data_IF_035881849788
#
_entry.id   IF_035881849788
#
_cell.length_a   1.000
_cell.length_b   1.000
_cell.length_c   1.000
_cell.angle_alpha   90.00
_cell.angle_beta   90.00
_cell.angle_gamma   90.00
#
_symmetry.space_group_name_H-M   'P 1'
#
loop_
_entity.id
_entity.type
_entity.pdbx_description
1 polymer ?
#
# COMPACT_ATOMS: atom_id res chain seq x y z
N UNK A 1 16.41 -6.54 -15.20
CA UNK A 1 17.11 -7.25 -14.19
C UNK A 1 16.45 -6.38 -12.72
N UNK A 2 16.17 -7.09 -11.79
CA UNK A 2 15.66 -6.57 -10.62
C UNK A 2 17.18 -6.06 -9.45
N UNK A 3 17.07 -4.89 -9.66
CA UNK A 3 18.21 -4.30 -8.45
C UNK A 3 17.58 -3.33 -7.22
N UNK A 4 18.43 -3.89 -6.33
CA UNK A 4 18.57 -3.34 -5.02
C UNK A 4 19.26 -2.02 -4.99
N UNK A 5 20.36 -1.74 -5.52
CA UNK A 5 21.06 -0.69 -5.13
C UNK A 5 20.92 0.35 -5.81
N UNK A 6 20.37 1.81 -5.10
CA UNK A 6 20.05 2.96 -5.74
C UNK A 6 21.45 3.30 -6.15
N UNK A 7 22.63 3.29 -6.54
CA UNK A 7 23.76 3.80 -6.47
C UNK A 7 23.83 3.37 -7.85
N UNK A 8 23.14 2.38 -8.48
CA UNK A 8 23.53 1.60 -9.99
C UNK A 8 22.24 2.46 -10.61
N UNK A 9 21.32 2.38 -9.71
CA UNK A 9 19.62 3.47 -10.82
C UNK A 9 20.14 4.70 -10.69
N UNK A 10 20.99 5.67 -10.07
CA UNK A 10 21.46 7.03 -10.19
C UNK A 10 22.23 7.29 -11.23
N UNK A 11 23.13 6.19 -11.44
CA UNK A 11 24.63 6.28 -12.19
C UNK A 11 24.00 5.75 -13.70
N UNK A 12 23.29 4.34 -13.93
CA UNK A 12 23.34 4.47 -14.77
C UNK A 12 22.66 3.80 -15.86
N UNK A 13 21.29 4.67 -15.04
CA UNK A 13 19.24 5.08 -16.18
C UNK A 13 19.46 6.07 -16.17
N UNK A 14 19.24 6.74 -17.21
CA UNK A 14 19.07 8.15 -18.26
C UNK A 14 17.86 8.67 -17.50
N UNK A 15 17.83 9.83 -16.67
CA UNK A 15 16.89 10.60 -16.24
C UNK A 15 16.06 9.58 -15.16
N UNK A 16 16.86 8.97 -14.24
CA UNK A 16 15.81 7.60 -13.30
C UNK A 16 14.56 8.61 -13.16
N UNK A 17 14.94 10.08 -11.94
CA UNK A 17 13.63 10.41 -11.52
C UNK A 17 12.79 11.11 -12.51
N UNK A 18 12.93 11.08 -13.62
CA UNK A 18 11.94 11.52 -14.73
C UNK A 18 10.77 9.87 -14.82
N UNK A 19 12.06 9.21 -15.15
CA UNK A 19 10.92 7.72 -15.14
C UNK A 19 10.59 7.57 -13.85
N UNK A 20 10.79 7.25 -12.25
CA UNK A 20 10.50 7.13 -10.84
C UNK A 20 8.91 8.03 -11.09
N UNK A 21 8.68 9.22 -11.57
CA UNK A 21 7.86 10.50 -11.53
C UNK A 21 6.83 9.98 -12.34
N UNK A 22 7.35 9.56 -13.76
CA UNK A 22 6.00 8.42 -14.46
C UNK A 22 5.45 8.16 -14.22
N UNK A 23 6.09 6.45 -13.29
CA UNK A 23 5.29 5.64 -13.13
C UNK A 23 4.91 5.46 -12.02
N UNK A 24 4.83 6.44 -11.05
CA UNK A 24 3.37 7.05 -10.54
C UNK A 24 2.64 7.40 -10.78
N UNK A 25 2.77 8.16 -11.93
CA UNK A 25 1.50 9.08 -12.92
C UNK A 25 0.99 8.00 -13.22
N UNK A 26 1.27 7.36 -13.99
CA UNK A 26 0.89 6.20 -15.25
C UNK A 26 -0.15 5.08 -14.45
N UNK A 27 0.53 4.63 -12.92
CA UNK A 27 -0.29 4.01 -11.99
C UNK A 27 -1.47 4.48 -11.30
N UNK A 28 -1.31 5.66 -11.45
CA UNK A 28 -2.63 6.08 -10.10
C UNK A 28 -3.42 7.24 -11.24
N UNK A 29 -2.84 7.54 -12.43
CA UNK A 29 -3.65 8.61 -13.42
C UNK A 29 -5.13 7.44 -13.37
N UNK A 30 -6.60 8.07 -13.12
CA UNK A 30 -7.58 7.71 -13.67
C UNK A 30 -7.81 7.93 -15.44
N UNK A 31 -8.82 7.81 -15.73
CA UNK A 31 -9.40 7.67 -17.17
C UNK A 31 -9.48 9.03 -17.82
N UNK A 32 -9.58 9.93 -16.58
CA UNK A 32 -9.42 11.59 -17.11
C UNK A 32 -8.19 11.88 -16.89
N UNK A 33 -7.35 11.20 -17.08
CA UNK A 33 -5.79 11.79 -16.95
C UNK A 33 -5.54 12.66 -15.42
N UNK A 34 -6.33 12.53 -14.79
CA UNK A 34 -5.97 13.14 -13.04
C UNK A 34 -4.79 11.99 -12.47
N UNK A 35 -3.97 12.65 -11.82
CA UNK A 35 -3.34 11.50 -10.67
C UNK A 35 -3.86 11.63 -9.50
N UNK A 36 -4.14 10.52 -8.78
CA UNK A 36 -4.93 10.43 -7.67
C UNK A 36 -3.92 9.96 -6.91
N UNK A 37 -2.48 9.68 -6.62
CA UNK A 37 -1.31 9.40 -5.95
C UNK A 37 -1.69 10.38 -4.41
N UNK A 38 -2.01 9.66 -3.25
CA UNK A 38 -2.40 9.91 -2.36
C UNK A 38 -0.90 10.52 -1.60
N UNK A 39 0.22 10.80 -1.93
CA UNK A 39 1.46 11.44 -1.61
C UNK A 39 2.28 11.96 -3.06
N UNK A 40 1.65 13.46 -3.37
CA UNK A 40 1.71 13.86 -4.49
C UNK A 40 3.40 14.46 -4.58
N UNK A 41 4.10 14.73 -3.36
CA UNK A 41 5.48 15.03 -4.41
C UNK A 41 6.38 13.43 -4.98
N UNK A 42 6.20 12.45 -4.93
CA UNK A 42 5.90 11.37 -5.42
C UNK A 42 5.91 11.37 -7.16
N UNK A 43 5.08 12.21 -7.42
CA UNK A 43 4.50 12.06 -8.68
C UNK A 43 5.27 13.06 -9.35
N UNK A 44 6.45 13.92 -8.49
CA UNK A 44 7.38 14.74 -9.17
C UNK A 44 8.57 14.75 -9.52
N UNK A 45 9.78 15.03 -10.63
CA UNK A 45 10.65 14.46 -10.43
C UNK A 45 12.11 15.26 -9.62
N UNK A 46 11.54 16.76 -8.92
CA UNK A 46 11.88 17.06 -7.93
C UNK A 46 12.55 16.92 -7.06
N UNK A 47 11.41 16.14 -6.18
CA UNK A 47 11.46 15.45 -5.61
C UNK A 47 11.91 14.12 -5.17
N UNK A 48 12.05 13.16 -6.08
CA UNK A 48 12.89 12.03 -6.61
C UNK A 48 14.00 12.63 -6.33
N UNK A 49 14.56 13.32 -7.43
CA UNK A 49 16.17 14.05 -7.30
C UNK A 49 16.60 14.41 -5.98
N UNK A 50 15.73 14.73 -5.02
CA UNK A 50 16.12 15.48 -3.97
C UNK A 50 15.32 14.68 -2.67
N UNK A 51 14.84 14.81 -2.07
CA UNK A 51 14.36 14.24 -0.93
C UNK A 51 14.23 12.72 -0.61
N UNK A 52 13.86 11.96 -2.20
CA UNK A 52 13.75 10.24 -1.95
C UNK A 52 15.19 10.14 -2.60
N UNK A 53 15.81 10.67 -3.16
CA UNK A 53 17.38 10.30 -2.75
C UNK A 53 17.93 10.28 -1.32
N UNK A 54 17.86 11.21 -1.02
CA UNK A 54 18.46 11.54 0.27
C UNK A 54 18.01 10.43 1.85
N UNK A 55 16.53 10.18 1.32
CA UNK A 55 16.14 8.91 2.29
C UNK A 55 16.65 7.71 1.59
N UNK A 56 17.11 7.39 0.34
CA UNK A 56 17.88 6.28 0.30
C UNK A 56 19.14 6.48 0.51
N UNK A 57 19.78 7.50 0.56
CA UNK A 57 21.37 7.52 1.19
C UNK A 57 21.27 7.50 2.36
N UNK A 58 20.16 7.98 3.23
CA UNK A 58 20.30 7.73 4.60
C UNK A 58 19.91 6.40 4.97
N UNK A 59 19.40 5.67 4.51
CA UNK A 59 18.59 3.87 4.35
C UNK A 59 17.21 4.63 5.46
N UNK A 60 16.63 5.62 4.74
CA UNK A 60 15.48 5.49 5.60
C UNK A 60 14.49 5.03 4.59
N UNK A 61 15.12 4.93 3.68
CA UNK A 61 14.02 4.24 2.17
C UNK A 61 14.90 3.19 1.69
N UNK A 62 14.65 1.90 1.77
CA UNK A 62 15.36 1.00 1.13
C UNK A 62 14.52 0.55 -0.30
N UNK A 63 14.75 0.89 -1.42
CA UNK A 63 13.79 0.53 -2.94
C UNK A 63 14.81 -0.76 -3.55
N UNK A 64 13.25 -0.67 -4.23
CA UNK A 64 13.85 -1.67 -5.10
C UNK A 64 13.57 -1.86 -6.31
N UNK A 65 14.41 -1.95 -7.44
CA UNK A 65 13.73 -1.71 -9.05
C UNK A 65 13.29 -3.09 -9.92
N UNK A 66 12.34 -3.12 -10.58
CA UNK A 66 12.68 -3.61 -12.03
C UNK A 66 12.77 -2.99 -13.39
N UNK A 67 14.27 -3.45 -13.92
CA UNK A 67 14.40 -2.87 -14.94
C UNK A 67 15.13 -3.28 -16.39
N UNK A 68 14.12 -2.96 -17.44
CA UNK A 68 14.12 -2.91 -18.43
C UNK A 68 16.02 -3.26 -19.15
N UNK A 69 16.99 -3.54 -18.65
CA UNK A 69 18.17 -3.53 -19.23
C UNK A 69 18.78 -3.37 -20.47
N UNK A 70 17.49 -3.91 -21.78
CA UNK A 70 17.59 -3.42 -23.03
C UNK A 70 17.15 -1.82 -23.11
N UNK A 71 16.85 -1.50 -22.79
CA UNK A 71 16.16 0.10 -22.94
C UNK A 71 16.35 1.06 -21.87
N UNK A 72 17.04 0.12 -20.50
CA UNK A 72 17.08 0.96 -19.12
C UNK A 72 16.00 2.05 -19.14
N UNK A 73 14.83 1.46 -19.19
CA UNK A 73 13.55 1.53 -18.36
C UNK A 73 13.43 1.20 -17.04
N UNK A 74 13.06 1.83 -16.00
CA UNK A 74 12.35 1.61 -14.79
C UNK A 74 10.77 0.85 -14.83
N UNK A 75 10.66 -0.47 -14.86
CA UNK A 75 9.26 -0.45 -15.26
C UNK A 75 8.50 -1.21 -14.00
N UNK A 76 9.32 -0.96 -12.66
CA UNK A 76 8.21 -1.05 -11.52
C UNK A 76 9.47 -0.98 -10.52
N UNK A 77 8.66 -0.34 -9.44
CA UNK A 77 9.61 0.24 -7.98
C UNK A 77 8.38 -0.64 -6.88
N UNK A 78 9.74 -0.63 -5.50
CA UNK A 78 8.70 -0.97 -4.42
C UNK A 78 9.72 -0.27 -3.48
N UNK A 79 9.40 -0.78 -2.56
CA UNK A 79 9.67 0.18 -1.07
C UNK A 79 9.65 -0.56 0.03
N UNK A 80 10.68 -0.18 1.22
CA UNK A 80 10.36 0.31 2.40
C UNK A 80 10.69 0.82 3.02
N UNK A 81 10.47 1.56 3.94
CA UNK A 81 9.91 3.19 4.17
C UNK A 81 10.72 3.07 5.70
N UNK A 82 10.98 3.30 6.51
CA UNK A 82 11.27 2.69 8.15
C UNK A 82 10.71 4.12 8.36
N UNK A 83 9.62 4.02 9.77
CA UNK A 83 8.53 4.62 10.48
C UNK A 83 8.94 4.58 11.76
N UNK A 84 8.75 4.80 12.73
CA UNK A 84 8.57 4.74 13.73
C UNK A 84 8.61 3.05 14.71
N UNK A 85 9.35 2.44 14.96
CA UNK A 85 9.19 1.16 15.20
C UNK A 85 8.89 0.15 14.27
N UNK A 86 9.02 0.64 13.06
CA UNK A 86 8.57 -0.78 12.31
C UNK A 86 9.04 -0.69 10.73
N UNK A 87 8.95 -0.88 9.63
CA UNK A 87 9.20 -1.18 8.42
C UNK A 87 7.87 -0.80 7.88
N UNK A 88 7.37 0.24 6.87
CA UNK A 88 6.35 0.06 5.78
C UNK A 88 6.87 0.00 4.57
N UNK A 89 6.11 -1.62 4.01
CA UNK A 89 6.59 -2.34 2.91
C UNK A 89 5.52 -1.80 2.08
N UNK A 90 5.79 -0.67 0.95
CA UNK A 90 4.45 -0.15 0.10
C UNK A 90 5.44 0.62 -1.32
N UNK A 91 4.59 1.73 -1.89
CA UNK A 91 5.17 2.33 -2.75
C UNK A 91 5.13 1.34 -4.16
N UNK A 92 3.82 0.31 -4.36
CA UNK A 92 3.58 -1.21 -5.44
C UNK A 92 3.52 0.25 -6.94
N UNK A 93 4.35 0.26 -7.47
CA UNK A 93 4.08 1.00 -8.80
C UNK A 93 4.57 -0.21 -9.38
N UNK A 94 4.08 -0.39 -10.96
CA UNK A 94 4.39 -1.23 -12.06
C UNK A 94 3.42 -1.02 -13.34
N UNK A 95 4.24 -0.88 -14.72
CA UNK A 95 3.84 -1.06 -15.48
C UNK A 95 2.98 -2.37 -16.04
N UNK A 96 1.82 -2.37 -17.13
CA UNK A 96 1.47 -3.32 -17.05
C UNK A 96 2.36 -4.21 -18.05
N UNK A 97 2.28 -5.21 -18.22
CA UNK A 97 2.82 -6.15 -19.49
C UNK A 97 4.46 -7.08 -18.42
N UNK A 98 4.54 -5.77 -17.44
CA UNK A 98 5.45 -6.86 -16.94
C UNK A 98 5.82 -8.17 -16.56
N UNK A 99 6.46 -9.40 -16.08
CA UNK A 99 6.15 -10.61 -16.20
C UNK A 99 5.56 -11.01 -14.34
N UNK A 100 4.75 -11.90 -14.72
CA UNK A 100 3.75 -11.67 -13.71
C UNK A 100 4.50 -12.26 -12.39
N UNK A 101 4.09 -11.42 -11.84
CA UNK A 101 5.20 -12.18 -10.28
C UNK A 101 6.10 -11.53 -9.81
N UNK A 102 6.51 -9.92 -10.73
CA UNK A 102 7.74 -9.45 -10.68
C UNK A 102 7.49 -8.60 -9.17
N UNK A 103 6.31 -7.97 -8.92
CA UNK A 103 6.39 -7.33 -7.77
C UNK A 103 6.38 -8.19 -6.23
N UNK A 104 5.60 -9.33 -6.06
CA UNK A 104 5.73 -10.17 -5.31
C UNK A 104 7.46 -10.52 -5.22
N UNK A 105 7.97 -10.94 -6.14
CA UNK A 105 9.73 -11.01 -6.46
C UNK A 105 10.32 -9.95 -5.76
N UNK A 106 10.07 -8.87 -5.77
CA UNK A 106 10.75 -7.58 -5.94
C UNK A 106 10.15 -7.33 -4.22
N UNK A 107 9.14 -7.31 -3.38
CA UNK A 107 8.84 -7.41 -2.15
C UNK A 107 8.94 -8.49 -1.34
N UNK A 108 9.34 -9.65 -1.75
CA UNK A 108 10.04 -10.53 -0.98
C UNK A 108 11.56 -10.47 -0.88
N UNK A 109 12.08 -9.59 -1.81
CA UNK A 109 13.89 -9.66 -1.87
C UNK A 109 13.96 -8.64 -0.67
N UNK A 110 12.95 -7.89 -0.90
CA UNK A 110 12.98 -6.60 -0.01
C UNK A 110 13.04 -6.62 1.33
N UNK A 111 11.95 -7.94 1.96
CA UNK A 111 11.32 -8.38 3.27
C UNK A 111 12.72 -8.97 3.80
N UNK A 112 13.62 -10.20 2.84
CA UNK A 112 14.59 -10.64 3.58
C UNK A 112 16.03 -9.65 3.72
N UNK A 113 15.89 -8.84 3.54
CA UNK A 113 17.11 -7.38 3.68
C UNK A 113 16.84 -7.18 5.11
N UNK A 114 15.90 -7.33 5.86
CA UNK A 114 15.39 -6.89 7.40
C UNK A 114 15.50 -7.94 8.07
N UNK A 115 16.23 -6.96 9.19
CA UNK A 115 16.37 -7.48 10.45
C UNK A 115 15.06 -8.81 10.75
N UNK A 116 15.43 -10.02 11.57
CA UNK A 116 14.60 -10.51 12.01
C UNK A 116 14.03 -10.43 13.31
N UNK A 117 12.63 -9.69 13.33
CA UNK A 117 12.31 -8.89 14.33
C UNK A 117 11.66 -7.90 14.31
N UNK A 118 12.00 -7.50 13.25
CA UNK A 118 11.56 -6.04 13.03
C UNK A 118 10.15 -5.94 12.41
N UNK A 119 9.25 -5.06 12.95
CA UNK A 119 7.96 -4.62 13.03
C UNK A 119 7.66 -4.68 10.99
N UNK A 120 7.13 -5.05 10.53
CA UNK A 120 6.77 -5.13 8.65
C UNK A 120 4.84 -4.54 8.29
N UNK A 121 4.97 -3.32 8.18
CA UNK A 121 3.62 -3.13 7.99
C UNK A 121 3.55 -3.20 6.30
N UNK A 122 2.25 -3.72 5.77
CA UNK A 122 2.18 -3.32 4.26
C UNK A 122 0.50 -2.65 3.99
N UNK A 123 0.14 -1.65 3.93
CA UNK A 123 -1.15 -0.70 3.69
C UNK A 123 -1.32 -0.99 2.36
N UNK A 124 -2.70 -1.79 2.43
CA UNK A 124 -3.21 -1.63 1.01
C UNK A 124 -4.47 -0.70 0.92
N UNK A 125 -4.62 0.25 -0.08
CA UNK A 125 -5.94 1.26 -0.50
C UNK A 125 -6.63 0.28 -0.77
N UNK A 126 -7.79 0.68 -0.95
CA UNK A 126 -8.98 0.14 -1.43
C UNK A 126 -9.28 -0.03 -3.26
N UNK A 127 -8.54 0.99 -3.73
CA UNK A 127 -8.54 1.01 -5.28
C UNK A 127 -7.56 -0.56 -5.93
N UNK A 128 -6.91 -0.88 -5.13
CA UNK A 128 -5.60 -1.72 -5.82
C UNK A 128 -5.68 -3.30 -4.34
N UNK A 129 -6.71 -4.34 -5.79
CA UNK A 129 -6.73 -5.73 -4.81
C UNK A 129 -5.44 -6.36 -4.75
N UNK A 130 -4.51 -6.12 -5.81
CA UNK A 130 -3.17 -6.63 -6.24
C UNK A 130 -2.12 -6.28 -5.00
N UNK A 131 -2.39 -5.42 -4.57
CA UNK A 131 -1.29 -5.09 -3.41
C UNK A 131 -2.21 -6.17 -1.86
N UNK A 132 -3.25 -6.11 -1.57
CA UNK A 132 -4.27 -7.18 -0.96
C UNK A 132 -3.18 -8.62 -1.17
N UNK A 133 -3.62 -8.95 -2.30
CA UNK A 133 -2.72 -10.37 -2.90
C UNK A 133 -1.29 -10.36 -2.53
N UNK A 134 -0.47 -9.66 -2.55
CA UNK A 134 1.34 -9.33 -2.40
C UNK A 134 1.26 -9.35 -0.81
N UNK A 135 0.66 -8.92 0.19
CA UNK A 135 0.72 -9.16 1.19
C UNK A 135 0.12 -10.17 1.85
N UNK A 136 -0.71 -11.01 0.82
CA UNK A 136 -1.37 -12.54 1.73
C UNK A 136 0.13 -13.51 0.79
N UNK A 137 0.74 -13.14 -0.35
CA UNK A 137 1.55 -13.84 -0.52
C UNK A 137 2.71 -13.92 0.24
N UNK A 138 3.09 -12.50 0.78
CA UNK A 138 4.19 -12.68 1.40
C UNK A 138 4.28 -13.03 3.02
N UNK A 139 2.51 -13.89 3.31
CA UNK A 139 2.28 -14.40 4.77
C UNK A 139 2.30 -13.37 5.72
N UNK A 140 2.09 -11.37 5.38
CA UNK A 140 1.91 -10.99 6.53
C UNK A 140 0.12 -11.42 6.67
N UNK A 141 -0.13 -11.44 7.97
CA UNK A 141 -1.74 -11.31 8.20
C UNK A 141 -2.28 -10.13 8.29
N UNK A 142 -3.33 -10.44 7.78
CA UNK A 142 -4.33 -9.21 8.17
C UNK A 142 -4.69 -8.65 9.68
N UNK A 143 -4.86 -7.14 9.82
CA UNK A 143 -4.39 -6.87 11.23
C UNK A 143 -5.58 -5.41 10.99
N UNK A 144 -6.64 -5.30 10.01
CA UNK A 144 -7.89 -4.99 10.32
C UNK A 144 -8.07 -3.79 9.11
N UNK A 145 -8.41 -2.86 9.93
CA UNK A 145 -9.01 -1.79 8.91
C UNK A 145 -8.77 -0.56 9.16
N UNK A 146 -8.53 0.00 8.31
CA UNK A 146 -8.48 2.24 8.68
C UNK A 146 -8.83 2.97 7.59
N UNK A 147 -9.00 3.86 7.87
CA UNK A 147 -9.70 5.25 7.00
C UNK A 147 -9.19 6.98 6.86
N UNK A 148 -7.65 6.72 6.41
CA UNK A 148 -7.67 8.06 5.68
C UNK A 148 -8.48 9.09 5.99
N UNK A 149 -7.94 10.21 6.11
CA UNK A 149 -9.10 11.83 5.60
C UNK A 149 -9.08 11.74 4.05
N UNK A 150 -10.46 12.05 3.99
CA UNK A 150 -10.62 12.53 2.55
C UNK A 150 -9.61 13.46 1.86
N UNK A 151 -8.61 12.41 0.44
CA UNK A 151 -7.79 13.32 -0.39
C UNK A 151 -7.35 14.60 -1.17
N UNK A 152 -6.95 15.30 -1.40
CA UNK A 152 -7.44 16.07 -2.91
C UNK A 152 -8.29 16.41 -3.33
N UNK A 153 -8.23 17.26 -4.00
CA UNK A 153 -9.24 18.49 -4.55
C UNK A 153 -10.39 17.67 -4.93
N UNK A 154 -10.73 16.49 -5.21
CA UNK A 154 -12.10 16.06 -5.00
C UNK A 154 -12.37 14.93 -4.14
N UNK A 155 -11.86 14.88 -2.99
CA UNK A 155 -12.55 14.76 -1.64
C UNK A 155 -12.43 13.13 -1.98
N UNK A 156 -11.16 12.40 -2.38
CA UNK A 156 -11.53 10.87 -2.37
C UNK A 156 -11.60 10.13 -1.09
N UNK A 157 -12.13 9.23 -0.77
CA UNK A 157 -11.47 8.64 0.93
C UNK A 157 -10.89 7.72 0.48
N UNK A 158 -9.56 7.55 0.89
CA UNK A 158 -8.79 6.37 1.64
C UNK A 158 -8.60 5.23 2.39
N UNK A 159 -9.31 4.70 1.96
CA UNK A 159 -9.50 3.46 3.21
C UNK A 159 -8.09 2.78 2.57
N UNK A 160 -7.92 1.50 4.18
CA UNK A 160 -7.34 1.07 4.00
C UNK A 160 -7.33 -0.49 4.35
N UNK A 161 -6.66 -1.83 4.02
CA UNK A 161 -6.50 -2.64 4.34
C UNK A 161 -5.12 -2.50 5.17
N UNK A 162 -5.27 -3.18 6.35
CA UNK A 162 -3.53 -3.28 7.01
C UNK A 162 -3.60 -4.77 6.88
N UNK A 163 -1.96 -4.69 6.82
CA UNK A 163 -1.25 -6.34 6.95
C UNK A 163 0.36 -6.06 7.99
N UNK A 164 0.54 -7.05 8.94
CA UNK A 164 1.95 -6.94 9.37
C UNK A 164 2.12 -8.07 9.23
N UNK A 165 3.70 -8.19 10.03
CA UNK A 165 4.58 -9.78 10.19
C UNK A 165 4.36 -10.54 11.65
N UNK A 166 3.12 -9.78 12.51
CA UNK A 166 2.78 -10.43 13.43
C UNK A 166 2.21 -11.97 13.72
N UNK A 167 2.82 -12.82 13.40
CA UNK A 167 2.18 -13.97 12.64
C UNK A 167 1.96 -14.71 14.38
N UNK A 168 2.10 -14.47 15.33
CA UNK A 168 1.57 -15.02 16.73
C UNK A 168 0.16 -14.16 17.05
N UNK A 169 -0.37 -13.27 16.24
CA UNK A 169 -1.63 -12.87 16.45
C UNK A 169 -2.62 -13.62 16.14
N UNK A 170 -2.56 -13.93 14.78
CA UNK A 170 -3.64 -14.48 13.63
C UNK A 170 -3.97 -13.41 12.98
N UNK A 171 -4.70 -13.73 12.12
CA UNK A 171 -5.65 -12.45 11.29
C UNK A 171 -6.83 -11.62 11.93
N UNK A 172 -7.10 -10.23 11.97
CA UNK A 172 -7.68 -9.91 12.98
C UNK A 172 -8.77 -10.29 12.90
N UNK A 173 -9.83 -10.32 13.59
CA UNK A 173 -11.24 -10.18 13.98
C UNK A 173 -11.86 -9.51 15.08
N UNK A 174 -13.09 -8.78 14.61
CA UNK A 174 -13.39 -7.94 15.65
C UNK A 174 -13.61 -8.69 17.13
N UNK A 175 -13.33 -8.52 18.24
CA UNK A 175 -13.99 -9.31 19.31
C UNK A 175 -14.31 -7.57 20.46
N UNK A 176 -14.58 -6.83 20.16
CA UNK A 176 -15.23 -5.87 21.22
C UNK A 176 -15.55 -4.75 20.05
N UNK A 177 -16.95 -3.79 20.55
CA UNK A 177 -17.33 -2.74 19.61
C UNK A 177 -16.31 -2.03 19.02
N UNK A 178 -16.18 -0.90 18.17
CA UNK A 178 -15.86 -0.38 17.93
C UNK A 178 -13.94 -0.43 17.25
N UNK A 179 -13.35 -1.94 17.93
CA UNK A 179 -11.94 -2.32 17.50
C UNK A 179 -12.03 -2.61 15.96
N UNK A 180 -11.47 -1.81 15.30
CA UNK A 180 -11.32 -1.21 13.77
C UNK A 180 -9.89 -2.22 13.35
N UNK A 181 -8.56 -2.21 13.93
CA UNK A 181 -7.46 -2.82 13.58
C UNK A 181 -6.31 -3.25 14.97
N UNK A 182 -5.88 -4.30 14.83
CA UNK A 182 -4.99 -4.69 15.89
C UNK A 182 -3.00 -4.33 15.31
N UNK A 183 -3.10 -3.60 14.32
CA UNK A 183 -1.72 -3.26 13.79
C UNK A 183 -0.87 -3.40 14.70
N UNK A 184 0.47 -3.81 14.64
CA UNK A 184 1.78 -4.76 15.38
C UNK A 184 1.21 -4.74 16.45
N UNK A 185 -0.19 -5.84 17.01
CA UNK A 185 -0.89 -5.77 18.47
C UNK A 185 -1.51 -4.38 19.10
N UNK A 186 -1.27 -3.59 18.38
CA UNK A 186 -1.75 -2.49 19.06
C UNK A 186 -3.07 -1.62 18.88
N UNK A 187 -4.26 -2.07 19.27
CA UNK A 187 -6.04 -1.99 19.09
C UNK A 187 -6.01 -0.37 19.07
N UNK A 188 -6.40 -0.40 17.74
CA UNK A 188 -7.31 1.08 17.06
C UNK A 188 -8.95 0.69 17.07
N UNK A 189 -9.28 2.14 17.84
CA UNK A 189 -11.03 2.04 17.38
C UNK A 189 -11.26 3.06 16.86
N UNK A 190 -12.67 2.78 16.33
CA UNK A 190 -13.67 3.67 15.42
C UNK A 190 -13.94 4.96 16.60
N UNK A 191 -13.47 6.18 15.59
CA UNK A 191 -14.35 7.19 16.21
C UNK A 191 -15.13 7.65 15.25
N UNK A 192 -16.59 8.67 15.72
CA UNK A 192 -17.03 9.37 14.71
C UNK A 192 -17.28 9.14 13.15
N UNK A 193 -16.04 9.57 12.99
CA UNK A 193 -15.82 9.51 11.64
C UNK A 193 -15.75 7.98 10.99
N UNK A 194 -14.75 7.53 11.65
CA UNK A 194 -14.54 5.97 11.45
C UNK A 194 -15.94 5.31 10.84
N UNK A 195 -16.69 5.56 12.16
CA UNK A 195 -18.07 4.80 12.28
C UNK A 195 -18.90 5.55 11.02
N UNK A 196 -19.18 6.81 10.48
CA UNK A 196 -19.68 7.46 9.17
C UNK A 196 -19.30 6.64 7.74
N UNK A 197 -17.83 6.34 8.14
CA UNK A 197 -16.93 6.09 6.77
C UNK A 197 -17.28 4.47 6.53
N UNK A 198 -17.46 3.41 7.78
CA UNK A 198 -17.84 2.28 8.03
C UNK A 198 -19.09 2.43 7.00
N UNK A 199 -20.41 2.78 7.94
CA UNK A 199 -21.62 2.85 6.66
C UNK A 199 -21.47 3.00 5.33
N UNK A 200 -20.47 4.25 5.04
CA UNK A 200 -20.50 4.13 3.56
C UNK A 200 -20.19 3.36 2.38
N UNK A 201 -18.81 3.03 3.23
CA UNK A 201 -18.05 1.98 3.28
C UNK A 201 -19.04 0.26 2.30
N UNK A 202 -19.70 0.15 3.77
CA UNK A 202 -20.67 -0.77 3.42
C UNK A 202 -21.53 -0.86 2.12
N UNK A 203 -21.91 0.48 1.70
CA UNK A 203 -22.73 0.50 0.72
C UNK A 203 -22.21 0.35 -0.93
N UNK A 204 -20.93 0.44 -0.93
CA UNK A 204 -19.79 0.66 -1.93
C UNK A 204 -19.09 -0.96 -2.09
N UNK A 205 -19.02 -1.60 -1.06
CA UNK A 205 -18.28 -2.96 -1.21
C UNK A 205 -18.11 -3.92 -2.14
N UNK A 206 -16.69 -4.29 -2.68
CA UNK A 206 -17.15 -5.09 -3.92
C UNK A 206 -15.92 -6.28 -3.18
N UNK A 207 -16.07 -7.64 -3.76
CA UNK A 207 -14.96 -8.40 -4.08
C UNK A 207 -14.55 -8.68 -5.50
N UNK A 208 -14.79 -7.61 -6.49
CA UNK A 208 -14.54 -7.70 -7.45
C UNK A 208 -12.84 -6.70 -7.84
N UNK A 209 -12.00 -7.46 -9.06
CA UNK A 209 -11.01 -6.57 -9.08
C UNK A 209 -10.92 -5.35 -9.56
N UNK A 210 -10.51 -4.94 -8.71
CA UNK A 210 -10.23 -3.22 -9.40
C UNK A 210 -11.45 -2.24 -9.69
N UNK A 211 -11.38 -0.63 -9.27
CA UNK A 211 -12.30 -0.03 -9.80
C UNK A 211 -11.75 0.70 -10.68
N UNK A 212 -10.04 0.84 -10.47
CA UNK A 212 -9.22 1.95 -11.45
C UNK A 212 -9.78 3.25 -10.57
N UNK A 213 -9.17 4.50 -11.37
CA UNK A 213 -9.15 5.73 -9.96
C UNK A 213 -9.90 6.55 -11.18
N UNK A 214 -11.08 7.75 -10.19
CA UNK A 214 -10.78 7.27 -8.48
C UNK A 214 -11.64 6.62 -8.01
N UNK A 215 -10.96 5.61 -6.90
CA UNK A 215 -11.52 4.51 -6.56
C UNK A 215 -13.49 5.00 -6.18
N UNK A 216 -13.96 4.24 -6.75
CA UNK A 216 -15.83 4.31 -6.19
C UNK A 216 -16.57 2.99 -5.76
N UNK A 217 -15.76 1.98 -5.61
CA UNK A 217 -16.04 0.81 -4.94
C UNK A 217 -15.25 0.85 -3.39
N UNK A 218 -15.29 0.10 -2.78
CA UNK A 218 -14.36 -0.28 -1.65
C UNK A 218 -14.07 -1.41 -1.49
N UNK A 219 -13.14 -2.23 -2.20
CA UNK A 219 -12.32 -3.50 -2.81
C UNK A 219 -11.85 -3.96 -1.46
N UNK A 220 -11.83 -5.68 -1.25
CA UNK A 220 -11.52 -6.16 -0.47
C UNK A 220 -11.39 -7.48 -1.18
N UNK A 221 -10.49 -8.16 -0.36
CA UNK A 221 -10.54 -9.47 -1.04
C UNK A 221 -11.74 -10.25 0.00
N UNK A 222 -12.20 -11.34 -0.71
CA UNK A 222 -13.40 -12.40 -0.22
C UNK A 222 -13.59 -12.78 1.05
N UNK A 223 -12.26 -13.58 1.44
CA UNK A 223 -11.80 -14.05 3.00
C UNK A 223 -12.15 -13.29 3.97
N UNK A 224 -11.48 -11.74 3.54
CA UNK A 224 -11.73 -10.75 4.61
C UNK A 224 -13.08 -10.05 4.73
N UNK A 225 -14.11 -10.10 3.68
CA UNK A 225 -15.45 -9.35 3.84
C UNK A 225 -15.74 -9.80 5.34
N UNK A 226 -15.76 -11.27 5.90
CA UNK A 226 -16.53 -11.01 6.84
C UNK A 226 -16.22 -10.87 8.16
N UNK A 227 -15.02 -10.37 8.26
CA UNK A 227 -14.50 -9.34 9.40
C UNK A 227 -15.32 -8.06 9.05
N UNK A 228 -14.87 -7.27 8.05
CA UNK A 228 -15.35 -5.90 8.03
C UNK A 228 -17.09 -6.19 8.25
N UNK A 229 -17.81 -6.86 7.87
CA UNK A 229 -19.31 -7.12 8.41
C UNK A 229 -19.40 -7.56 9.74
N UNK A 230 -18.30 -8.04 10.50
CA UNK A 230 -18.36 -8.17 11.93
C UNK A 230 -18.33 -6.62 12.66
N UNK A 231 -17.01 -6.11 12.19
CA UNK A 231 -16.70 -4.59 12.27
C UNK A 231 -18.08 -3.98 12.64
N UNK A 232 -19.07 -3.69 11.37
CA UNK A 232 -19.56 -3.40 10.89
C UNK A 232 -21.27 -3.57 11.94
N UNK A 233 -21.32 -4.36 12.26
CA UNK A 233 -22.19 -5.46 13.03
C UNK A 233 -21.96 -4.67 14.69
N UNK A 234 -20.55 -4.58 14.94
CA UNK A 234 -20.33 -4.25 16.80
C UNK A 234 -20.10 -2.78 16.79
N UNK A 235 -20.36 -2.15 15.58
CA UNK A 235 -20.46 -0.58 15.16
C UNK A 235 -21.28 0.10 15.67
N UNK A 236 -22.70 -0.58 14.78
CA UNK A 236 -23.85 -0.20 14.54
C UNK A 236 -24.93 -0.72 15.89
N UNK A 237 -24.69 -2.06 16.60
CA UNK A 237 -25.05 -2.14 17.88
C UNK A 237 -23.66 -2.56 18.51
N UNK A 238 -23.91 -2.01 19.89
CA UNK A 238 -22.98 -2.25 20.70
C UNK A 238 -23.25 -3.52 21.55
N UNK A 239 -24.61 -4.01 21.45
CA UNK A 239 -25.35 -5.27 22.45
C UNK A 239 -25.01 -6.13 21.60
N UNK A 240 -24.91 -6.62 20.24
CA UNK A 240 -24.77 -7.79 19.31
C UNK A 240 -23.48 -8.67 19.62
#
# INVERSE_FOLDING_TARGET
MIAEDYDYVVRNIPNWSDQLAQLVKTMWSGANGKCYFPYPPLATREHWGSEALSDWISGLVRPIFYIDDSTHVIRAYAAMVRKEGYWELGRFNSYSGNPRGIMLQMTTQLMHGINNGEGIVCEATQAHTSSQYIASQLGLRFAGYGFLAYMGEENVPWDILYFDNRVDLGDFVSTTPQLMNNLLGINRFANQDHQRRLLEASQIISTDKTSGFPPTKFHIYEKYLPHFRSILAMTIDPKA
#
